data_IF_891758339655
#
_entry.id   IF_891758339655
#
_cell.length_a   1.000
_cell.length_b   1.000
_cell.length_c   1.000
_cell.angle_alpha   90.00
_cell.angle_beta   90.00
_cell.angle_gamma   90.00
#
_symmetry.space_group_name_H-M   'P 1'
#
loop_
_entity.id
_entity.type
_entity.pdbx_description
1 polymer ?
#
# COMPACT_ATOMS: atom_id res chain seq x y z
N UNK A 1 36.94 15.17 -6.02
CA UNK A 1 35.91 14.83 -6.64
C UNK A 1 34.93 14.71 -5.74
N UNK A 2 33.92 16.38 -5.75
CA UNK A 2 32.68 16.13 -4.80
C UNK A 2 32.04 14.71 -4.90
N UNK A 3 31.89 13.97 -3.90
CA UNK A 3 30.64 12.89 -3.51
C UNK A 3 29.58 13.25 -3.41
N UNK A 4 28.82 14.04 -4.16
CA UNK A 4 27.25 14.74 -4.08
C UNK A 4 26.50 13.14 -3.12
N UNK A 5 25.77 13.66 -2.29
CA UNK A 5 25.01 12.76 -1.74
C UNK A 5 24.38 11.83 -2.59
N UNK A 6 24.55 11.04 -3.41
CA UNK A 6 22.91 10.44 -4.47
C UNK A 6 21.93 9.76 -3.16
N UNK A 7 21.45 10.79 -3.25
CA UNK A 7 19.92 10.46 -2.44
C UNK A 7 19.50 9.11 -3.08
N UNK A 8 19.49 8.46 -2.22
CA UNK A 8 18.51 6.89 -2.68
C UNK A 8 17.20 7.70 -3.06
N UNK A 9 17.12 6.87 -4.13
CA UNK A 9 15.13 7.28 -4.44
C UNK A 9 14.67 5.94 -3.50
N UNK A 10 13.50 6.79 -3.16
CA UNK A 10 12.06 5.69 -2.29
C UNK A 10 11.21 5.38 -3.43
N UNK A 11 11.00 4.13 -3.09
CA UNK A 11 10.05 3.09 -4.03
C UNK A 11 8.63 4.03 -4.21
N UNK A 12 8.49 4.74 -4.03
CA UNK A 12 7.24 5.65 -3.61
C UNK A 12 6.93 6.74 -5.04
N UNK A 13 8.71 6.82 -5.74
CA UNK A 13 9.12 8.07 -6.35
C UNK A 13 9.36 6.74 -7.79
N UNK A 14 9.09 5.68 -8.09
CA UNK A 14 9.50 5.18 -9.10
C UNK A 14 8.04 3.71 -9.20
N UNK A 15 7.53 3.53 -8.04
CA UNK A 15 6.40 2.41 -8.65
C UNK A 15 5.84 2.06 -7.39
N UNK A 16 4.18 2.11 -7.90
CA UNK A 16 3.17 1.90 -6.94
C UNK A 16 2.02 1.09 -7.59
N UNK A 17 1.83 0.21 -7.11
CA UNK A 17 0.80 -1.17 -7.59
C UNK A 17 -0.71 -0.42 -7.54
N UNK A 18 -0.91 0.19 -8.41
CA UNK A 18 -2.20 1.14 -8.65
C UNK A 18 -3.66 0.47 -8.83
N UNK A 19 -3.29 -0.55 -9.36
CA UNK A 19 -4.64 -1.57 -9.99
C UNK A 19 -4.82 -2.85 -8.93
N UNK A 20 -3.97 -2.95 -7.88
CA UNK A 20 -4.23 -4.56 -7.28
C UNK A 20 -4.35 -3.41 -5.96
N UNK A 21 -4.26 -2.06 -5.49
CA UNK A 21 -4.62 -0.80 -4.51
C UNK A 21 -6.09 -0.65 -4.83
N UNK A 22 -6.54 -0.23 -6.33
CA UNK A 22 -7.66 0.28 -6.35
C UNK A 22 -8.68 -1.24 -6.07
N UNK A 23 -8.40 -2.40 -6.33
CA UNK A 23 -8.69 -3.55 -5.61
C UNK A 23 -9.37 -3.78 -4.61
N UNK A 24 -8.25 -3.95 -3.94
CA UNK A 24 -8.46 -4.20 -2.51
C UNK A 24 -9.11 -2.95 -1.66
N UNK A 25 -8.90 -1.82 -2.48
CA UNK A 25 -9.67 -0.68 -2.01
C UNK A 25 -11.19 -0.55 -2.13
N UNK A 26 -11.71 -1.65 -3.23
CA UNK A 26 -13.06 -1.68 -3.05
C UNK A 26 -13.76 -2.72 -2.39
N UNK A 27 -12.83 -3.81 -2.05
CA UNK A 27 -12.97 -4.35 -1.08
C UNK A 27 -13.14 -3.80 0.58
N UNK A 28 -12.38 -2.88 0.54
CA UNK A 28 -12.15 -1.68 1.80
C UNK A 28 -13.53 -1.39 2.01
N UNK A 29 -13.96 -0.88 0.72
CA UNK A 29 -15.00 0.20 0.80
C UNK A 29 -16.66 -0.83 0.84
N UNK A 30 -16.41 -1.81 0.63
CA UNK A 30 -17.42 -2.86 0.97
C UNK A 30 -18.36 -2.76 1.85
N UNK A 31 -19.73 -1.52 2.31
CA UNK A 31 -20.39 -2.52 3.37
C UNK A 31 -21.47 -2.94 3.58
N UNK A 32 -21.11 -3.76 4.33
CA UNK A 32 -22.12 -4.88 4.89
C UNK A 32 -22.57 -4.70 6.44
N UNK A 33 -23.98 -5.38 6.52
CA UNK A 33 -24.50 -5.34 7.93
C UNK A 33 -23.67 -5.97 9.12
N UNK A 34 -22.28 -6.88 9.45
CA UNK A 34 -21.35 -7.05 9.82
C UNK A 34 -20.04 -6.51 9.82
N UNK A 35 -19.62 -6.06 10.95
CA UNK A 35 -18.12 -5.02 11.00
C UNK A 35 -17.43 -6.49 10.47
N UNK A 36 -16.64 -6.01 9.43
CA UNK A 36 -15.63 -6.68 9.06
C UNK A 36 -14.30 -6.33 9.50
N UNK A 37 -13.55 -6.74 9.65
CA UNK A 37 -12.13 -6.89 10.56
C UNK A 37 -11.77 -5.40 9.94
N UNK A 38 -11.78 -4.78 7.99
CA UNK A 38 -11.23 -3.82 7.95
C UNK A 38 -12.29 -2.78 8.40
N UNK A 39 -13.38 -2.86 8.78
CA UNK A 39 -14.31 -2.18 9.31
C UNK A 39 -14.31 -1.65 11.12
N UNK A 40 -13.27 -2.04 11.50
CA UNK A 40 -12.59 -2.02 13.17
C UNK A 40 -11.88 -0.78 13.14
N UNK A 41 -11.70 -0.20 11.99
CA UNK A 41 -11.57 1.50 12.10
C UNK A 41 -12.00 2.84 12.53
N UNK A 42 -12.26 3.12 13.32
CA UNK A 42 -13.02 4.36 13.97
C UNK A 42 -12.71 5.57 13.10
N UNK A 43 -13.68 6.00 12.63
CA UNK A 43 -13.90 6.79 10.99
C UNK A 43 -13.16 8.47 11.18
N UNK A 44 -11.97 8.46 10.09
CA UNK A 44 -12.39 9.96 9.63
C UNK A 44 -12.62 9.65 8.43
N UNK A 45 -13.64 9.45 7.04
CA UNK A 45 -14.12 9.45 5.93
C UNK A 45 -12.75 9.26 4.89
N UNK A 46 -12.98 7.96 4.50
CA UNK A 46 -13.08 6.95 3.02
C UNK A 46 -12.07 6.82 2.45
N UNK A 47 -10.22 7.28 3.11
CA UNK A 47 -9.22 6.51 2.48
C UNK A 47 -9.68 4.78 2.67
N UNK A 48 -8.78 4.14 1.34
CA UNK A 48 -9.22 2.61 1.61
C UNK A 48 -7.73 2.54 2.27
N UNK A 49 -7.51 1.98 3.10
CA UNK A 49 -6.64 1.46 4.56
C UNK A 49 -5.51 0.73 3.28
N UNK A 50 -5.78 0.39 2.19
CA UNK A 50 -4.78 -0.22 1.10
C UNK A 50 -3.94 1.24 0.63
N UNK A 51 -4.77 1.43 -0.08
CA UNK A 51 -3.69 2.97 -0.25
C UNK A 51 -2.69 3.81 1.06
N UNK A 52 -3.21 4.15 2.48
CA UNK A 52 -2.50 4.55 2.96
C UNK A 52 -0.79 3.76 3.97
N UNK A 53 -1.32 2.11 3.52
CA UNK A 53 -0.12 1.40 3.94
C UNK A 53 0.59 1.20 2.48
N UNK A 54 0.12 1.37 1.45
CA UNK A 54 1.01 1.32 0.31
C UNK A 54 1.84 2.49 0.37
N UNK A 55 1.84 3.87 0.20
CA UNK A 55 2.41 4.84 0.23
C UNK A 55 3.81 5.16 1.47
N UNK A 56 2.85 5.07 2.92
CA UNK A 56 3.64 4.57 3.89
C UNK A 56 4.93 3.62 3.56
N UNK A 57 4.61 2.70 3.63
CA UNK A 57 5.69 1.47 3.27
C UNK A 57 6.79 1.52 2.05
N UNK A 58 5.91 2.38 0.86
CA UNK A 58 6.76 3.21 -0.40
C UNK A 58 7.51 4.00 -0.25
N UNK A 59 7.30 4.57 1.03
CA UNK A 59 7.98 6.67 1.59
C UNK A 59 9.27 5.85 2.35
N UNK A 60 9.58 4.80 2.64
CA UNK A 60 10.65 4.56 3.55
C UNK A 60 12.06 3.13 3.20
N UNK A 61 11.20 2.71 2.04
CA UNK A 61 12.11 1.81 1.25
C UNK A 61 12.44 1.95 0.11
N UNK A 62 13.73 1.97 -0.12
CA UNK A 62 14.84 2.43 -1.33
C UNK A 62 14.02 2.12 -2.78
N UNK A 63 14.41 2.78 -3.62
CA UNK A 63 13.81 2.21 -5.00
C UNK A 63 14.25 0.65 -5.72
N UNK A 64 15.21 0.22 -5.02
CA UNK A 64 15.93 -0.87 -5.32
C UNK A 64 15.46 -2.14 -4.62
N UNK A 65 14.66 -1.81 -3.54
CA UNK A 65 13.32 -3.08 -3.07
C UNK A 65 12.99 -3.82 -3.90
N UNK A 66 12.21 -5.15 -4.01
CA UNK A 66 11.77 -5.95 -4.76
C UNK A 66 10.48 -5.39 -4.57
N UNK A 67 9.90 -5.56 -5.52
CA UNK A 67 8.61 -5.17 -6.12
C UNK A 67 7.53 -6.47 -5.19
N UNK A 68 8.24 -7.36 -5.43
CA UNK A 68 7.40 -8.40 -5.52
C UNK A 68 7.04 -8.95 -3.83
N UNK A 69 8.16 -8.32 -2.83
CA UNK A 69 8.43 -8.61 -1.28
C UNK A 69 8.02 -7.31 -1.34
N UNK A 70 7.69 -6.17 -1.64
CA UNK A 70 6.67 -4.98 -1.45
C UNK A 70 5.41 -5.31 -1.23
N UNK A 71 4.86 -5.92 -2.27
CA UNK A 71 3.08 -6.14 -2.57
C UNK A 71 2.80 -7.40 -1.72
N UNK A 72 4.03 -8.15 -1.74
CA UNK A 72 3.09 -9.32 -0.58
C UNK A 72 3.65 -8.52 0.80
N UNK A 73 4.00 -7.78 1.41
CA UNK A 73 4.13 -7.29 2.68
C UNK A 73 3.10 -6.56 2.90
N UNK A 74 2.25 -6.13 1.67
CA UNK A 74 1.03 -5.79 1.67
C UNK A 74 0.02 -6.28 1.86
N UNK A 75 -0.18 -7.45 1.63
CA UNK A 75 -1.15 -8.32 1.53
C UNK A 75 -1.82 -8.45 -0.06
N UNK A 76 -1.37 -7.82 -0.64
CA UNK A 76 -1.88 -7.87 -2.08
C UNK A 76 -1.94 -8.93 -3.06
N UNK A 77 -1.07 -10.20 -2.67
CA UNK A 77 -1.08 -11.45 -3.01
C UNK A 77 -2.07 -12.16 -2.86
N UNK A 78 -3.08 -11.97 -1.19
CA UNK A 78 -4.06 -12.24 -0.87
C UNK A 78 -5.67 -11.96 -1.35
N UNK A 79 -5.50 -11.25 -2.19
CA UNK A 79 -6.49 -10.41 -2.55
C UNK A 79 -8.13 -11.15 -2.81
N UNK A 80 -7.86 -11.91 -3.18
CA UNK A 80 -8.68 -13.42 -4.09
C UNK A 80 -9.19 -13.99 -2.56
N UNK A 81 -8.23 -14.38 -1.81
CA UNK A 81 -8.89 -15.26 -0.94
C UNK A 81 -9.71 -15.07 0.49
N UNK A 82 -9.74 -13.38 0.60
CA UNK A 82 -10.90 -12.88 1.66
C UNK A 82 -12.35 -12.60 1.17
#
# INVERSE_FOLDING_TARGET
MSQGSLTTRHLVEEYLPLSKINENSKTEAGFIRVPKINNLHPYLARRPTSTARALTLASVLPSLASREEFERALGLDKISSV
#
